data_IF_732814448875
#
_entry.id   IF_732814448875
#
_cell.length_a   1.000
_cell.length_b   1.000
_cell.length_c   1.000
_cell.angle_alpha   90.00
_cell.angle_beta   90.00
_cell.angle_gamma   90.00
#
_symmetry.space_group_name_H-M   'P 1'
#
loop_
_entity.id
_entity.type
_entity.pdbx_description
1 polymer ?
#
# COMPACT_ATOMS: atom_id res chain seq x y z
N UNK A 1 6.26 18.15 1.28
CA UNK A 1 6.22 18.14 2.59
C UNK A 1 5.88 16.36 2.57
N UNK A 2 4.15 16.09 1.62
CA UNK A 2 3.18 14.86 1.49
C UNK A 2 4.70 14.13 1.02
N UNK A 3 5.42 14.27 0.34
CA UNK A 3 6.26 13.85 -0.40
C UNK A 3 7.51 12.47 -0.02
N UNK A 4 8.20 13.54 1.11
CA UNK A 4 9.01 13.20 2.26
C UNK A 4 8.34 12.05 3.54
N UNK A 5 6.91 12.79 3.53
CA UNK A 5 5.91 11.62 4.70
C UNK A 5 5.37 10.19 4.08
N UNK A 6 5.73 10.18 2.31
CA UNK A 6 5.08 9.35 1.70
C UNK A 6 6.78 7.86 1.55
N UNK A 7 7.89 8.59 1.23
CA UNK A 7 9.09 8.00 1.84
C UNK A 7 9.22 7.52 2.72
N UNK A 8 9.06 8.35 4.28
CA UNK A 8 9.31 7.62 5.32
C UNK A 8 8.25 7.21 5.71
N UNK A 9 7.19 7.41 4.82
CA UNK A 9 5.81 5.48 5.82
C UNK A 9 6.44 4.65 5.12
N UNK A 10 6.91 4.81 3.68
CA UNK A 10 7.18 3.83 3.16
C UNK A 10 8.73 2.77 3.60
N UNK A 11 9.79 3.81 4.36
CA UNK A 11 10.84 3.16 4.54
C UNK A 11 10.37 2.31 5.74
N UNK A 12 9.42 2.59 6.78
CA UNK A 12 9.18 1.92 8.24
C UNK A 12 8.33 0.92 8.18
N UNK A 13 7.63 1.19 6.22
CA UNK A 13 6.35 -0.20 6.28
C UNK A 13 7.54 -1.49 5.97
N UNK A 14 8.96 -1.24 4.99
CA UNK A 14 9.54 -1.96 4.50
C UNK A 14 10.56 -3.07 5.32
N UNK A 15 11.13 -2.07 6.78
CA UNK A 15 12.08 -2.25 7.22
C UNK A 15 12.11 -4.06 7.71
N UNK A 16 11.21 -4.15 8.89
CA UNK A 16 11.10 -5.53 8.80
C UNK A 16 11.51 -6.70 7.49
N UNK A 17 10.63 -6.58 6.18
CA UNK A 17 10.09 -7.24 5.47
C UNK A 17 11.76 -7.84 4.45
N UNK A 18 12.71 -7.02 4.81
CA UNK A 18 14.20 -6.67 4.40
C UNK A 18 14.70 -7.54 5.49
N UNK A 19 14.67 -7.07 6.34
CA UNK A 19 15.93 -7.47 7.79
C UNK A 19 15.68 -8.52 8.42
N UNK A 20 14.05 -9.33 8.59
CA UNK A 20 14.13 -10.46 9.49
C UNK A 20 14.57 -11.50 9.48
N UNK A 21 15.80 -11.73 8.48
CA UNK A 21 16.85 -12.83 8.15
C UNK A 21 17.12 -12.73 8.99
N UNK A 22 18.20 -11.09 9.17
CA UNK A 22 19.72 -10.95 9.90
C UNK A 22 18.95 -10.81 11.11
N UNK A 23 17.87 -10.54 11.53
CA UNK A 23 17.60 -10.06 13.05
C UNK A 23 17.72 -11.86 13.58
N UNK A 24 16.76 -12.49 12.85
CA UNK A 24 16.13 -14.07 13.40
C UNK A 24 17.72 -14.95 13.58
N UNK A 25 18.69 -14.33 12.65
CA UNK A 25 20.08 -14.96 12.84
C UNK A 25 21.12 -14.51 14.17
N UNK A 26 20.60 -13.15 14.43
CA UNK A 26 21.37 -12.85 15.85
C UNK A 26 20.98 -13.54 16.75
N UNK A 27 19.16 -13.96 16.86
CA UNK A 27 18.69 -14.80 17.96
C UNK A 27 18.51 -15.94 18.02
N UNK A 28 19.25 -16.77 16.70
CA UNK A 28 19.60 -18.21 16.74
C UNK A 28 17.77 -18.81 16.53
N UNK A 29 17.26 -17.99 16.34
CA UNK A 29 16.01 -18.05 15.95
C UNK A 29 15.62 -19.12 14.26
N UNK A 30 14.64 -19.69 14.05
CA UNK A 30 14.56 -20.59 12.34
C UNK A 30 13.49 -19.62 11.84
N UNK A 31 12.89 -20.63 10.79
CA UNK A 31 12.04 -20.02 9.94
C UNK A 31 10.83 -19.94 9.67
N UNK A 32 10.14 -20.87 11.20
CA UNK A 32 9.22 -21.01 11.63
C UNK A 32 8.54 -19.80 12.57
N UNK A 33 9.83 -19.01 13.29
CA UNK A 33 9.57 -17.68 13.75
C UNK A 33 9.55 -17.07 13.30
N UNK A 34 10.64 -16.60 11.93
CA UNK A 34 10.63 -14.90 11.11
C UNK A 34 9.16 -15.30 10.58
N UNK A 35 8.26 -16.97 9.72
CA UNK A 35 7.08 -16.83 9.60
C UNK A 35 5.92 -16.08 10.05
N UNK A 36 6.04 -16.47 11.34
CA UNK A 36 5.20 -16.22 12.87
C UNK A 36 5.28 -14.49 13.12
N UNK A 37 6.61 -14.21 13.35
CA UNK A 37 6.79 -12.44 13.58
C UNK A 37 6.21 -12.04 12.04
N UNK A 38 6.63 -12.49 11.15
CA UNK A 38 5.78 -11.30 9.80
C UNK A 38 4.48 -11.73 10.02
N UNK A 39 3.53 -12.42 10.00
CA UNK A 39 2.54 -12.73 10.63
C UNK A 39 1.61 -12.23 11.22
N UNK A 40 2.25 -11.78 12.54
CA UNK A 40 2.01 -10.98 13.29
C UNK A 40 1.91 -9.73 12.81
N UNK A 41 3.02 -9.35 12.49
CA UNK A 41 3.12 -8.20 11.99
C UNK A 41 2.24 -7.30 10.98
N UNK A 42 1.28 -8.55 10.32
CA UNK A 42 0.61 -8.11 9.30
C UNK A 42 -0.70 -8.08 10.24
N UNK A 43 -0.98 -8.34 11.58
CA UNK A 43 -2.17 -8.57 12.33
C UNK A 43 -2.36 -6.75 12.64
N UNK A 44 -1.18 -5.97 12.59
CA UNK A 44 -0.32 -4.54 12.94
C UNK A 44 -1.47 -3.77 12.10
N UNK A 45 -2.27 -4.51 10.82
CA UNK A 45 -2.74 -3.27 9.82
C UNK A 45 -3.90 -2.78 10.17
N UNK A 46 -4.39 -4.02 11.24
CA UNK A 46 -5.55 -3.26 11.74
C UNK A 46 -5.65 -2.05 13.29
N UNK A 47 -4.69 -1.98 13.73
CA UNK A 47 -4.25 -0.41 14.15
C UNK A 47 -4.21 0.75 12.95
N UNK A 48 -4.49 0.42 11.88
CA UNK A 48 -4.52 1.76 10.76
C UNK A 48 -6.10 1.82 11.11
N UNK A 49 -6.71 1.02 11.00
CA UNK A 49 -8.11 1.57 11.15
C UNK A 49 -8.24 2.37 12.33
N UNK A 50 -7.86 2.12 13.40
CA UNK A 50 -8.29 3.05 14.95
C UNK A 50 -7.51 4.52 14.43
N UNK A 51 -6.47 4.27 13.83
CA UNK A 51 -5.39 5.41 14.01
C UNK A 51 -6.42 6.69 12.83
N UNK A 52 -6.76 6.02 11.69
CA UNK A 52 -7.43 6.56 10.62
C UNK A 52 -8.74 7.41 10.88
N UNK A 53 -9.67 5.95 11.68
CA UNK A 53 -11.32 6.32 12.29
C UNK A 53 -10.91 7.69 13.63
N UNK A 54 -10.02 7.70 14.34
CA UNK A 54 -9.34 8.44 15.13
C UNK A 54 -9.48 9.74 14.14
N UNK A 55 -8.50 10.22 13.00
CA UNK A 55 -8.19 10.99 12.53
C UNK A 55 -9.27 11.75 11.63
N UNK A 56 -10.96 11.43 11.53
CA UNK A 56 -11.93 11.79 11.50
C UNK A 56 -12.87 12.24 12.61
N UNK A 57 -12.08 12.39 13.46
CA UNK A 57 -12.62 12.78 15.05
C UNK A 57 -12.05 13.75 15.44
N UNK A 58 -10.55 13.68 15.22
CA UNK A 58 -9.69 14.39 16.53
C UNK A 58 -8.40 15.66 15.38
N UNK A 59 -8.44 15.15 14.07
CA UNK A 59 -8.14 16.19 12.94
C UNK A 59 -7.02 15.04 12.27
N UNK A 60 -6.79 15.57 10.88
CA UNK A 60 -6.30 14.52 9.78
C UNK A 60 -4.60 15.37 9.99
N UNK A 61 -4.20 15.85 10.28
CA UNK A 61 -2.66 16.66 10.86
C UNK A 61 -2.21 16.06 11.72
N UNK A 62 -2.93 16.22 12.99
CA UNK A 62 -2.56 16.01 14.53
C UNK A 62 -2.49 13.57 14.43
N UNK A 63 -3.20 13.62 13.44
CA UNK A 63 -3.03 11.92 13.83
C UNK A 63 -2.14 11.47 12.52
N UNK A 64 -2.03 12.33 12.00
CA UNK A 64 -0.38 11.90 10.84
C UNK A 64 0.83 12.16 11.49
N UNK A 65 0.76 13.04 12.53
CA UNK A 65 2.08 13.26 13.18
C UNK A 65 2.12 12.14 14.30
N UNK A 66 1.04 12.08 15.29
CA UNK A 66 0.98 11.13 15.64
C UNK A 66 1.38 9.75 15.58
N UNK A 67 0.50 8.98 14.03
CA UNK A 67 1.30 7.83 13.41
C UNK A 67 2.92 7.69 13.41
N UNK A 68 3.05 9.32 12.55
CA UNK A 68 4.45 9.07 12.03
C UNK A 68 5.30 9.07 13.44
N UNK A 69 4.93 9.48 14.37
CA UNK A 69 6.13 9.07 15.44
C UNK A 69 6.08 8.24 16.27
N UNK A 70 4.71 7.91 16.47
CA UNK A 70 4.64 6.56 17.22
C UNK A 70 4.85 5.35 16.13
N UNK A 71 5.34 5.67 14.77
CA UNK A 71 6.25 4.25 14.16
C UNK A 71 7.36 4.51 14.31
N UNK A 72 8.19 5.71 14.25
CA UNK A 72 9.06 5.92 14.40
C UNK A 72 9.81 5.37 15.39
N UNK A 73 9.17 6.08 16.53
CA UNK A 73 9.44 5.46 17.92
C UNK A 73 9.75 3.88 18.08
N UNK A 74 8.67 3.44 17.92
CA UNK A 74 8.44 1.87 17.66
C UNK A 74 9.37 0.97 16.73
N UNK A 75 9.81 1.34 15.71
CA UNK A 75 10.75 0.92 14.74
C UNK A 75 12.34 1.15 15.56
N UNK A 76 12.64 2.42 15.91
CA UNK A 76 13.65 2.34 16.99
C UNK A 76 13.81 2.22 17.99
N UNK A 77 12.64 1.67 18.89
CA UNK A 77 12.33 0.54 20.40
C UNK A 77 12.84 -0.80 19.88
N UNK A 78 12.59 -1.31 18.41
CA UNK A 78 12.53 -2.28 18.12
C UNK A 78 14.54 -2.43 17.68
N UNK A 79 15.30 -1.69 17.09
CA UNK A 79 16.13 -1.78 17.33
C UNK A 79 17.13 -2.36 18.67
N UNK A 80 16.49 -1.61 19.92
CA UNK A 80 17.26 -2.04 20.75
C UNK A 80 16.63 -3.10 21.48
N UNK A 81 15.84 -3.89 20.98
CA UNK A 81 14.72 -5.32 21.41
C UNK A 81 16.25 -6.48 21.85
N UNK A 82 15.54 -7.17 23.35
CA UNK A 82 16.71 -7.90 24.14
C UNK A 82 16.18 -9.29 23.36
N UNK A 83 15.21 -9.59 22.45
CA UNK A 83 14.60 -11.04 22.35
C UNK A 83 13.99 -10.65 20.78
N UNK A 84 13.87 -11.98 19.98
CA UNK A 84 12.49 -11.19 19.01
C UNK A 84 10.97 -11.17 18.94
N UNK A 85 10.65 -11.55 20.09
CA UNK A 85 9.01 -11.80 20.74
C UNK A 85 9.14 -9.91 20.73
N UNK A 86 10.20 -9.49 21.46
CA UNK A 86 9.86 -7.96 22.20
C UNK A 86 10.31 -7.17 20.72
N UNK A 87 10.92 -7.56 19.60
CA UNK A 87 11.41 -7.01 18.54
C UNK A 87 9.76 -7.08 17.52
N UNK A 88 9.37 -8.13 17.42
CA UNK A 88 8.09 -8.73 16.56
C UNK A 88 6.95 -7.81 17.25
N UNK A 89 6.58 -7.72 18.13
CA UNK A 89 5.51 -6.42 19.28
C UNK A 89 5.93 -5.48 18.70
N UNK A 90 7.20 -4.54 18.95
CA UNK A 90 7.53 -3.59 18.55
C UNK A 90 7.59 -3.52 16.80
N UNK A 91 7.65 -4.10 15.80
CA UNK A 91 7.29 -4.04 14.97
C UNK A 91 5.78 -3.91 14.04
N UNK A 92 5.31 -5.02 14.97
CA UNK A 92 3.95 -4.97 14.48
C UNK A 92 3.02 -3.78 15.13
N UNK A 93 3.17 -3.18 16.00
CA UNK A 93 2.99 -1.57 16.30
C UNK A 93 3.61 -0.49 15.50
N UNK A 94 4.81 -0.77 14.95
CA UNK A 94 5.34 0.22 14.00
C UNK A 94 4.98 0.17 12.45
N UNK A 95 4.32 -0.89 12.32
CA UNK A 95 3.60 -1.51 10.93
C UNK A 95 2.40 -1.09 10.66
N UNK A 96 1.42 -0.93 11.94
CA UNK A 96 0.22 -0.51 12.32
C UNK A 96 0.17 1.21 12.09
N UNK A 97 0.97 1.52 13.04
CA UNK A 97 1.47 3.22 13.32
C UNK A 97 1.16 3.47 11.49
N UNK A 98 2.68 2.42 11.16
CA UNK A 98 3.04 3.31 9.57
C UNK A 98 2.12 3.04 8.83
N UNK A 99 1.60 2.07 8.54
CA UNK A 99 -0.33 2.05 7.86
C UNK A 99 -0.73 2.93 7.51
N UNK A 100 -1.34 3.07 9.18
CA UNK A 100 -1.71 4.62 9.33
C UNK A 100 -1.83 6.08 8.95
N UNK A 101 -0.40 5.96 8.74
CA UNK A 101 0.51 7.25 8.49
C UNK A 101 0.40 7.19 6.44
N UNK A 102 0.65 5.84 6.15
CA UNK A 102 0.37 6.28 4.70
C UNK A 102 -0.78 6.26 4.15
N UNK A 103 -1.82 6.04 4.57
CA UNK A 103 -3.42 6.48 4.24
C UNK A 103 -3.76 7.38 4.52
N UNK A 104 -3.63 8.08 5.70
CA UNK A 104 -4.00 9.64 6.04
C UNK A 104 -2.91 10.28 5.04
N UNK A 105 -1.72 10.13 4.47
CA UNK A 105 -0.44 11.20 3.24
C UNK A 105 -1.81 10.43 2.11
N UNK A 106 -2.53 9.81 1.81
CA UNK A 106 -3.09 9.49 0.76
C UNK A 106 -4.56 10.45 0.55
N UNK A 107 -4.89 10.10 2.14
CA UNK A 107 -6.63 11.04 2.30
C UNK A 107 -5.98 12.76 2.11
N UNK A 108 -4.89 13.45 2.78
CA UNK A 108 -4.98 14.78 2.81
C UNK A 108 -4.10 14.64 0.95
N UNK A 109 -3.37 14.21 0.75
CA UNK A 109 -3.02 14.25 -0.85
C UNK A 109 -4.11 14.84 -1.63
N UNK A 110 -5.84 13.76 -1.43
CA UNK A 110 -7.13 13.61 -2.29
C UNK A 110 -7.91 14.80 -1.90
N UNK A 111 -7.76 15.41 -0.79
CA UNK A 111 -8.52 16.38 -0.42
C UNK A 111 -8.04 18.01 -0.33
N UNK A 112 -6.34 18.14 -0.74
CA UNK A 112 -5.78 19.45 -0.79
C UNK A 112 -5.31 19.74 -2.17
N UNK A 113 -5.93 18.49 -3.19
CA UNK A 113 -5.66 18.58 -4.61
C UNK A 113 -6.41 18.53 -5.43
N UNK A 114 -6.37 19.64 -7.04
CA UNK A 114 -6.80 19.82 -7.62
C UNK A 114 -7.56 18.68 -8.29
N UNK A 115 -8.98 18.47 -9.04
CA UNK A 115 -9.72 17.89 -9.47
C UNK A 115 -9.31 17.24 -10.43
N UNK A 116 -8.42 18.31 -11.58
CA UNK A 116 -7.59 17.41 -12.55
C UNK A 116 -5.98 16.92 -12.35
N UNK A 117 -5.44 16.57 -11.07
CA UNK A 117 -4.35 16.65 -10.60
C UNK A 117 -3.83 15.27 -9.79
N UNK A 118 -5.02 14.81 -9.20
CA UNK A 118 -5.20 13.68 -8.08
C UNK A 118 -4.14 12.45 -8.23
N UNK A 119 -4.57 11.63 -9.60
CA UNK A 119 -3.99 10.74 -9.91
C UNK A 119 -2.22 10.86 -10.16
N UNK A 120 -2.64 11.75 -10.87
CA UNK A 120 -0.89 12.73 -10.75
C UNK A 120 -0.19 12.73 -9.36
N UNK A 121 -0.75 13.29 -8.33
CA UNK A 121 0.08 13.54 -6.69
C UNK A 121 -0.16 11.96 -6.38
N UNK A 122 -0.71 11.10 -6.44
CA UNK A 122 -1.36 9.29 -6.35
C UNK A 122 0.40 9.23 -6.76
N UNK A 123 0.42 9.14 -8.31
CA UNK A 123 2.11 8.73 -9.17
C UNK A 123 3.20 9.30 -8.08
N UNK A 124 3.25 10.67 -7.88
CA UNK A 124 4.75 10.89 -7.65
C UNK A 124 5.08 10.90 -5.95
N UNK A 125 3.79 10.77 -5.02
CA UNK A 125 3.62 10.19 -3.83
C UNK A 125 4.43 8.71 -3.48
N UNK A 126 3.76 7.80 -5.00
CA UNK A 126 3.98 6.29 -5.08
C UNK A 126 5.44 5.92 -5.16
N UNK A 127 5.92 6.94 -6.04
CA UNK A 127 7.38 7.08 -6.70
C UNK A 127 8.21 7.33 -5.52
N UNK A 128 8.32 8.58 -4.73
CA UNK A 128 8.79 8.37 -3.51
C UNK A 128 8.91 7.80 -2.34
N UNK A 129 7.62 6.28 -2.08
CA UNK A 129 7.42 5.92 -1.79
C UNK A 129 8.46 4.52 -2.10
N UNK A 130 8.13 4.30 -2.94
CA UNK A 130 9.30 3.30 -3.53
C UNK A 130 10.92 3.67 -3.35
N UNK A 131 11.05 4.95 -3.81
CA UNK A 131 12.39 5.52 -2.99
C UNK A 131 12.78 5.05 -1.74
N UNK A 132 11.69 5.63 -0.71
CA UNK A 132 11.76 5.22 1.01
C UNK A 132 11.73 3.41 0.77
N UNK A 133 11.03 2.64 0.38
CA UNK A 133 11.24 1.04 0.26
C UNK A 133 12.81 0.76 -0.20
N UNK A 134 13.04 1.43 -1.07
CA UNK A 134 14.64 1.69 -2.20
C UNK A 134 16.18 1.74 -0.69
N UNK A 135 15.99 3.40 -0.42
CA UNK A 135 16.78 3.01 0.54
C UNK A 135 16.98 2.09 1.74
N UNK A 136 15.96 0.98 2.42
CA UNK A 136 16.35 0.17 2.59
C UNK A 136 17.16 -1.00 2.46
N UNK A 137 16.31 -0.97 1.34
CA UNK A 137 17.27 -2.04 0.31
C UNK A 137 18.91 -1.42 0.39
N UNK A 138 19.33 -0.46 -0.25
CA UNK A 138 20.81 0.33 -0.14
C UNK A 138 21.41 0.19 1.22
N UNK A 139 20.83 -0.03 2.37
CA UNK A 139 21.25 -0.10 3.61
C UNK A 139 21.42 -1.55 4.14
N UNK A 140 20.85 -2.44 3.46
CA UNK A 140 20.95 -4.05 3.50
C UNK A 140 22.28 -4.47 3.90
N UNK A 141 23.45 -4.13 2.95
CA UNK A 141 25.01 -4.38 2.90
C UNK A 141 25.38 -4.31 4.56
N UNK A 142 24.99 -3.15 5.20
CA UNK A 142 25.43 -3.28 6.29
C UNK A 142 24.89 -4.01 7.73
N UNK A 143 23.87 -4.34 7.33
CA UNK A 143 22.89 -5.66 8.76
C UNK A 143 24.04 -6.72 7.63
N UNK A 144 24.51 -6.93 6.88
CA UNK A 144 25.54 -8.12 6.69
C UNK A 144 26.48 -8.01 6.97
N UNK A 145 27.12 -6.66 8.11
CA UNK A 145 28.75 -6.61 7.96
C UNK A 145 29.08 -7.54 9.60
N UNK A 146 27.89 -7.41 10.82
CA UNK A 146 27.87 -8.21 11.86
C UNK A 146 26.51 -8.44 12.47
N UNK A 147 26.48 -9.88 13.09
CA UNK A 147 25.14 -9.93 13.78
C UNK A 147 24.56 -9.24 14.15
N UNK A 148 24.38 -8.25 14.85
CA UNK A 148 23.78 -6.96 15.49
C UNK A 148 23.66 -5.98 14.45
N UNK A 149 24.19 -5.75 13.26
CA UNK A 149 24.42 -4.46 12.72
C UNK A 149 23.14 -4.23 12.07
N UNK A 150 22.19 -5.12 11.95
CA UNK A 150 20.77 -5.20 11.51
C UNK A 150 20.36 -3.63 12.30
N UNK A 151 20.58 -3.65 13.17
CA UNK A 151 20.04 -2.75 14.50
C UNK A 151 20.45 -1.21 14.18
N UNK A 152 21.19 -0.76 12.94
CA UNK A 152 21.78 0.47 12.64
C UNK A 152 20.75 0.98 11.62
N UNK A 153 20.23 -0.12 11.04
CA UNK A 153 19.37 0.12 9.63
C UNK A 153 17.79 1.14 10.72
N UNK A 154 17.72 0.29 11.29
CA UNK A 154 16.57 0.76 12.24
C UNK A 154 16.72 1.88 13.43
N UNK A 155 18.19 2.51 13.93
CA UNK A 155 18.12 3.34 14.57
C UNK A 155 18.39 4.54 13.66
N UNK A 156 18.68 4.30 12.13
CA UNK A 156 18.49 5.27 10.54
C UNK A 156 16.79 5.80 10.94
N UNK A 157 16.13 5.43 11.22
CA UNK A 157 14.39 6.01 11.45
C UNK A 157 15.20 6.85 12.47
N UNK A 158 15.49 6.96 13.43
CA UNK A 158 15.64 8.60 14.10
C UNK A 158 15.47 10.25 13.08
N UNK A 159 16.31 9.59 12.25
CA UNK A 159 16.14 10.89 10.78
C UNK A 159 14.87 11.23 10.48
N UNK A 160 14.07 10.69 10.64
CA UNK A 160 12.83 10.61 10.45
C UNK A 160 12.15 11.90 10.85
N UNK A 161 12.90 12.19 12.35
CA UNK A 161 11.78 12.87 13.30
C UNK A 161 12.17 14.86 13.21
N UNK A 162 13.03 14.76 12.07
CA UNK A 162 13.27 16.31 11.46
C UNK A 162 12.59 16.24 10.35
N UNK A 163 11.74 15.19 9.62
CA UNK A 163 10.61 15.28 8.58
C UNK A 163 9.48 15.46 9.13
N UNK A 164 9.00 15.35 10.60
CA UNK A 164 8.13 15.08 11.09
C UNK A 164 8.17 16.52 11.62
N UNK A 165 9.18 16.94 12.11
CA UNK A 165 8.90 18.17 12.73
C UNK A 165 8.98 19.06 11.81
N UNK A 166 9.37 19.51 10.84
CA UNK A 166 8.55 20.29 8.90
C UNK A 166 7.65 19.45 8.76
N UNK A 167 6.84 18.86 8.92
CA UNK A 167 5.39 18.35 8.46
C UNK A 167 5.04 19.09 9.56
N UNK A 168 5.29 18.96 10.99
CA UNK A 168 4.52 19.25 11.85
C UNK A 168 4.19 21.49 12.32
N UNK A 169 5.21 21.95 11.64
CA UNK A 169 5.69 23.21 11.25
C UNK A 169 4.73 23.61 9.87
N UNK A 170 4.98 23.04 9.06
CA UNK A 170 4.44 23.44 7.84
C UNK A 170 3.13 23.19 7.01
N UNK A 171 2.62 21.67 7.53
CA UNK A 171 1.18 21.17 7.68
C UNK A 171 0.36 21.98 8.05
N UNK A 172 -0.66 22.42 7.54
CA UNK A 172 -2.02 22.80 8.08
C UNK A 172 -2.93 21.85 8.01
N UNK A 173 -3.88 22.20 9.01
CA UNK A 173 -4.89 20.88 8.78
C UNK A 173 -5.83 21.43 7.38
N UNK A 174 -6.74 19.81 7.32
CA UNK A 174 -7.39 19.84 5.86
C UNK A 174 -8.25 21.35 6.22
N UNK A 175 -8.49 21.98 5.52
CA UNK A 175 -9.72 22.79 5.20
C UNK A 175 -10.89 22.19 5.13
N UNK A 176 -11.07 20.96 4.45
CA UNK A 176 -12.69 19.98 4.39
C UNK A 176 -12.68 19.88 5.77
N UNK A 177 -11.71 19.31 6.79
CA UNK A 177 -12.10 18.80 7.73
C UNK A 177 -12.28 20.05 9.19
N UNK A 178 -11.61 21.05 8.93
CA UNK A 178 -12.02 22.43 9.61
C UNK A 178 -13.35 22.95 9.37
N UNK A 179 -13.91 22.60 7.93
CA UNK A 179 -15.58 23.16 7.52
C UNK A 179 -16.38 22.21 8.28
N UNK A 180 -16.37 21.16 8.48
CA UNK A 180 -17.10 19.95 9.18
C UNK A 180 -16.97 20.13 10.82
N UNK A 181 -16.23 20.46 11.28
CA UNK A 181 -15.73 20.71 12.70
C UNK A 181 -16.59 21.78 12.83
N UNK A 182 -16.19 23.28 12.31
CA UNK A 182 -16.64 24.78 12.59
C UNK A 182 -18.43 24.24 12.43
N UNK A 183 -19.24 23.72 12.06
CA UNK A 183 -20.56 23.21 11.97
C UNK A 183 -21.41 22.53 12.59
N UNK A 184 -20.40 21.85 13.63
CA UNK A 184 -20.68 20.56 14.73
C UNK A 184 -21.28 19.50 13.71
N UNK A 185 -20.60 19.63 12.52
CA UNK A 185 -21.64 18.36 11.79
C UNK A 185 -21.36 17.13 11.56
N UNK A 186 -22.71 16.40 12.15
CA UNK A 186 -22.39 14.69 12.43
C UNK A 186 -22.00 14.24 11.26
N UNK A 187 -21.30 13.13 11.63
CA UNK A 187 -20.67 12.29 10.50
C UNK A 187 -22.07 11.39 9.32
N UNK A 188 -21.83 11.84 8.47
CA UNK A 188 -22.46 11.35 7.32
C UNK A 188 -23.34 9.96 7.46
N UNK A 189 -24.74 9.84 7.29
CA UNK A 189 -25.71 8.77 7.21
C UNK A 189 -24.91 7.53 5.87
N UNK A 190 -24.79 6.35 6.82
CA UNK A 190 -24.71 4.97 5.71
C UNK A 190 -25.73 5.50 4.71
N UNK A 191 -25.52 6.06 3.07
CA UNK A 191 -26.25 5.35 2.57
C UNK A 191 -26.21 4.39 1.72
N UNK A 192 -27.27 4.02 0.86
CA UNK A 192 -27.22 2.48 0.38
C UNK A 192 -26.26 2.92 -1.01
N UNK A 193 -26.11 4.19 -1.40
CA UNK A 193 -25.23 4.51 -2.34
C UNK A 193 -23.41 4.61 -1.45
N UNK A 194 -23.52 4.68 -0.34
CA UNK A 194 -21.94 4.47 -0.19
C UNK A 194 -22.20 3.39 0.49
N UNK A 195 -22.66 2.20 0.68
CA UNK A 195 -22.75 0.69 1.38
C UNK A 195 -22.46 0.09 -0.28
N UNK A 196 -23.02 0.29 -1.47
CA UNK A 196 -22.72 0.08 -3.39
C UNK A 196 -20.96 0.44 -3.24
N UNK A 197 -20.93 1.78 -2.81
CA UNK A 197 -19.27 2.03 -3.21
C UNK A 197 -18.13 1.29 -2.82
N UNK A 198 -18.97 1.23 -1.88
CA UNK A 198 -17.81 0.60 -0.61
C UNK A 198 -17.72 -0.93 -0.83
N UNK A 199 -18.93 -2.05 -1.45
CA UNK A 199 -18.91 -3.18 -1.82
C UNK A 199 -17.97 -3.61 -3.05
N UNK A 200 -17.86 -2.15 -4.01
CA UNK A 200 -17.31 -2.69 -5.25
C UNK A 200 -15.98 -2.26 -5.19
N UNK A 201 -15.62 -1.05 -4.57
CA UNK A 201 -14.27 -0.99 -3.81
C UNK A 201 -13.68 -2.18 -3.59
N UNK A 202 -14.04 -2.59 -2.66
CA UNK A 202 -13.99 -3.67 -1.50
C UNK A 202 -13.56 -5.20 -2.31
N UNK A 203 -14.52 -5.49 -3.02
CA UNK A 203 -14.33 -6.66 -3.73
C UNK A 203 -13.49 -6.59 -5.00
N UNK A 204 -12.97 -5.15 -5.40
CA UNK A 204 -11.38 -4.97 -6.29
C UNK A 204 -10.42 -5.08 -5.39
N UNK A 205 -10.18 -4.69 -3.98
CA UNK A 205 -9.22 -4.56 -3.52
C UNK A 205 -8.76 -5.77 -2.92
N UNK A 206 -9.96 -6.64 -2.96
CA UNK A 206 -9.71 -8.51 -2.32
C UNK A 206 -9.35 -8.89 -3.34
N UNK A 207 -9.90 -8.68 -4.72
CA UNK A 207 -9.26 -9.70 -6.03
C UNK A 207 -7.96 -9.46 -6.18
N UNK A 208 -7.44 -7.99 -6.57
CA UNK A 208 -6.09 -7.80 -6.57
C UNK A 208 -5.04 -8.06 -5.87
N UNK A 209 -5.59 -7.93 -4.35
CA UNK A 209 -4.65 -7.98 -3.51
C UNK A 209 -4.26 -9.72 -3.38
N UNK A 210 -5.36 -10.57 -3.47
CA UNK A 210 -5.33 -11.72 -3.57
C UNK A 210 -4.56 -12.72 -4.77
N UNK A 211 -4.40 -11.92 -5.52
CA UNK A 211 -2.94 -12.14 -6.78
C UNK A 211 -1.84 -11.19 -6.57
N UNK A 212 -2.13 -10.12 -6.32
CA UNK A 212 -0.46 -9.86 -6.40
C UNK A 212 0.49 -10.11 -4.79
N UNK A 213 -0.39 -10.32 -3.99
CA UNK A 213 0.29 -10.80 -2.66
C UNK A 213 1.15 -12.30 -2.98
N UNK A 214 0.56 -13.34 -3.04
CA UNK A 214 1.29 -14.54 -3.03
C UNK A 214 2.35 -14.19 -5.01
N UNK A 215 1.78 -13.13 -5.86
CA UNK A 215 2.64 -13.30 -6.86
C UNK A 215 4.07 -12.40 -6.37
N UNK A 216 3.82 -11.93 -5.45
CA UNK A 216 4.95 -11.22 -5.19
C UNK A 216 6.00 -11.95 -4.16
N UNK A 217 5.54 -12.51 -3.14
CA UNK A 217 6.22 -13.38 -2.50
C UNK A 217 6.58 -14.84 -2.54
N UNK A 218 5.94 -15.69 -3.55
CA UNK A 218 6.53 -16.62 -3.86
C UNK A 218 7.36 -16.54 -5.43
N UNK A 219 7.71 -15.52 -5.59
CA UNK A 219 8.66 -15.38 -6.92
C UNK A 219 9.66 -15.78 -7.16
N UNK A 220 10.47 -15.47 -5.45
CA UNK A 220 11.84 -15.71 -5.29
C UNK A 220 11.67 -17.48 -5.30
N UNK A 221 10.58 -18.37 -4.29
CA UNK A 221 10.56 -19.94 -4.30
C UNK A 221 10.53 -20.19 -6.11
N UNK A 222 9.76 -19.67 -6.57
CA UNK A 222 9.04 -20.15 -8.48
C UNK A 222 11.04 -19.81 -8.49
N UNK A 223 11.79 -18.94 -8.66
CA UNK A 223 12.97 -19.10 -9.63
C UNK A 223 13.65 -19.98 -8.75
N UNK A 224 13.83 -19.70 -7.73
CA UNK A 224 14.58 -20.92 -7.76
C UNK A 224 14.44 -22.07 -7.68
N UNK A 225 12.90 -22.43 -7.41
CA UNK A 225 12.68 -24.13 -7.32
C UNK A 225 11.78 -24.72 -8.26
N UNK A 226 11.53 -23.71 -9.25
CA UNK A 226 11.30 -24.32 -10.59
C UNK A 226 11.83 -24.23 -11.78
N UNK A 227 12.95 -22.84 -11.36
CA UNK A 227 14.11 -21.98 -12.88
C UNK A 227 15.60 -22.38 -12.50
N UNK A 228 15.54 -22.92 -11.22
CA UNK A 228 16.85 -22.85 -11.15
C UNK A 228 17.62 -21.65 -10.46
N UNK A 229 17.27 -21.05 -10.38
CA UNK A 229 17.92 -19.54 -10.49
C UNK A 229 18.70 -19.70 -8.94
N UNK A 230 20.32 -19.06 -9.16
CA UNK A 230 21.28 -18.23 -7.77
C UNK A 230 20.38 -17.65 -7.48
N UNK A 231 20.86 -17.29 -6.12
CA UNK A 231 20.76 -16.18 -5.29
C UNK A 231 20.71 -14.85 -6.29
N UNK A 232 22.10 -14.57 -6.61
CA UNK A 232 22.35 -13.59 -7.76
C UNK A 232 21.12 -13.38 -8.65
N UNK A 233 21.37 -14.53 -9.69
CA UNK A 233 20.14 -14.49 -10.55
C UNK A 233 18.86 -14.02 -10.26
N UNK A 234 18.27 -14.44 -9.15
CA UNK A 234 17.31 -13.71 -8.43
C UNK A 234 16.81 -12.93 -8.15
N UNK A 235 18.01 -11.68 -7.55
CA UNK A 235 18.06 -10.75 -6.96
C UNK A 235 17.89 -9.83 -8.24
N UNK A 236 19.05 -9.73 -9.56
CA UNK A 236 19.21 -9.61 -10.84
C UNK A 236 17.81 -8.93 -11.34
N UNK A 237 17.28 -10.36 -11.47
CA UNK A 237 15.66 -10.72 -11.96
C UNK A 237 14.78 -9.64 -11.41
N UNK A 238 14.88 -9.42 -9.98
CA UNK A 238 13.90 -8.85 -9.07
C UNK A 238 14.36 -6.96 -9.41
N UNK A 239 15.36 -6.75 -9.39
CA UNK A 239 15.98 -5.60 -10.00
C UNK A 239 15.39 -5.06 -11.03
N UNK A 240 15.99 -5.94 -12.22
CA UNK A 240 15.43 -5.34 -13.60
C UNK A 240 13.79 -5.55 -13.88
N UNK A 241 13.05 -6.25 -13.21
CA UNK A 241 11.44 -6.58 -13.04
C UNK A 241 10.81 -5.16 -12.07
N UNK A 242 11.28 -5.52 -11.52
CA UNK A 242 10.74 -4.23 -10.18
C UNK A 242 11.58 -2.40 -10.14
N UNK A 243 12.49 -2.39 -10.76
CA UNK A 243 13.03 -0.72 -11.54
C UNK A 243 12.00 0.18 -11.72
N UNK A 244 11.39 -0.93 -13.39
CA UNK A 244 10.73 0.12 -14.38
C UNK A 244 8.96 0.42 -13.99
N UNK A 245 8.67 -0.12 -12.46
CA UNK A 245 7.65 0.05 -12.31
C UNK A 245 6.95 1.43 -11.76
N UNK A 246 8.24 2.20 -11.56
CA UNK A 246 8.35 3.80 -11.42
C UNK A 246 8.30 4.18 -13.04
N UNK A 247 8.47 3.57 -14.05
CA UNK A 247 7.86 4.35 -15.48
C UNK A 247 6.32 4.13 -15.46
N UNK A 248 5.93 3.29 -14.98
CA UNK A 248 4.39 2.96 -15.28
C UNK A 248 3.70 3.73 -14.75
N UNK A 249 3.93 3.87 -12.80
CA UNK A 249 3.00 4.55 -12.62
C UNK A 249 3.07 6.37 -12.61
N UNK A 250 4.27 6.88 -13.38
CA UNK A 250 4.80 7.95 -13.83
C UNK A 250 3.82 8.69 -14.72
N UNK A 251 3.71 7.50 -15.77
CA UNK A 251 2.97 7.49 -16.99
C UNK A 251 1.52 7.67 -17.12
N UNK A 252 1.22 6.39 -16.07
CA UNK A 252 -0.22 6.06 -16.16
C UNK A 252 -0.96 6.80 -14.89
N UNK A 253 -0.17 8.35 -14.04
CA UNK A 253 -0.94 9.12 -13.50
C UNK A 253 -1.63 10.11 -14.30
N UNK A 254 -1.15 11.08 -15.11
CA UNK A 254 -1.47 11.70 -15.83
C UNK A 254 -2.11 11.69 -16.91
N UNK A 255 -2.55 9.85 -17.51
CA UNK A 255 -3.18 9.09 -18.55
C UNK A 255 -4.71 8.97 -17.41
N UNK A 256 -4.35 8.87 -16.31
CA UNK A 256 -5.76 8.71 -15.24
C UNK A 256 -6.11 9.47 -15.67
N UNK A 257 -5.96 10.94 -15.67
CA UNK A 257 -6.42 12.53 -15.24
C UNK A 257 -7.02 12.71 -16.22
N UNK A 258 -6.24 12.12 -17.37
CA UNK A 258 -6.50 12.82 -18.90
C UNK A 258 -7.48 11.80 -19.71
N UNK A 259 -7.57 10.77 -19.57
CA UNK A 259 -8.20 10.08 -20.20
C UNK A 259 -9.42 8.71 -20.04
N UNK A 260 -9.25 9.23 -18.58
CA UNK A 260 -10.27 8.41 -17.39
C UNK A 260 -9.65 7.54 -16.58
N UNK A 261 -9.76 7.43 -15.40
CA UNK A 261 -9.42 6.49 -14.35
C UNK A 261 -9.78 5.03 -14.81
N UNK A 262 -10.69 4.81 -14.66
CA UNK A 262 -11.55 3.45 -15.29
C UNK A 262 -11.23 3.05 -16.42
N UNK A 263 -10.67 3.56 -17.53
CA UNK A 263 -9.93 3.11 -18.69
C UNK A 263 -8.57 2.70 -18.06
N UNK A 264 -8.07 3.72 -17.92
CA UNK A 264 -6.52 2.87 -17.36
C UNK A 264 -6.28 1.92 -16.14
N UNK A 265 -7.40 2.12 -15.61
CA UNK A 265 -7.16 1.06 -14.55
C UNK A 265 -7.95 0.11 -15.11
N UNK A 266 -8.33 -0.80 -15.83
CA UNK A 266 -8.74 -1.55 -16.38
C UNK A 266 -7.80 -2.52 -17.47
N UNK A 267 -6.85 -1.01 -17.94
CA UNK A 267 -5.52 -1.65 -19.30
C UNK A 267 -4.34 -1.82 -17.97
N UNK A 268 -4.61 -1.59 -16.59
CA UNK A 268 -3.35 -1.47 -15.90
C UNK A 268 -3.44 -3.54 -15.54
N UNK A 269 -4.84 -3.82 -14.61
CA UNK A 269 -5.56 -4.88 -14.41
C UNK A 269 -5.15 -6.06 -15.68
N UNK A 270 -5.64 -5.86 -16.38
CA UNK A 270 -5.67 -6.47 -17.40
C UNK A 270 -3.98 -7.18 -17.90
N UNK A 271 -3.17 -6.03 -18.34
CA UNK A 271 -1.89 -6.31 -18.49
C UNK A 271 -0.89 -6.48 -17.78
N UNK A 272 -1.53 -6.08 -16.07
CA UNK A 272 -0.31 -6.47 -15.32
C UNK A 272 -0.53 -8.08 -14.83
N UNK A 273 -2.06 -8.58 -14.73
CA UNK A 273 -2.19 -9.77 -14.55
C UNK A 273 -1.98 -10.85 -15.74
N UNK A 274 -1.95 -10.46 -16.83
CA UNK A 274 -2.07 -11.25 -18.40
C UNK A 274 -0.25 -11.14 -18.36
N UNK A 275 0.43 -10.51 -18.17
CA UNK A 275 2.00 -10.81 -18.04
C UNK A 275 2.38 -11.35 -16.93
N UNK A 276 2.12 -11.34 -15.76
CA UNK A 276 2.44 -12.00 -14.91
C UNK A 276 1.89 -13.63 -14.78
N UNK A 277 1.33 -13.97 -14.81
CA UNK A 277 0.79 -15.41 -15.39
C UNK A 277 1.85 -15.95 -16.68
N UNK A 278 1.71 -15.13 -18.07
CA UNK A 278 3.03 -15.56 -18.41
C UNK A 278 3.83 -15.86 -17.85
N UNK A 279 4.98 -14.53 -17.24
CA UNK A 279 6.14 -14.56 -16.87
C UNK A 279 6.21 -15.87 -15.88
N UNK A 280 4.89 -16.73 -15.18
CA UNK A 280 5.00 -18.32 -14.29
C UNK A 280 4.97 -18.98 -15.30
N UNK A 281 4.41 -18.88 -16.36
CA UNK A 281 4.27 -20.17 -17.83
C UNK A 281 5.72 -20.02 -18.25
N UNK A 282 6.11 -19.17 -18.75
CA UNK A 282 7.18 -19.21 -19.62
C UNK A 282 8.73 -19.01 -19.08
N UNK A 283 9.88 -19.33 -19.87
CA UNK A 283 11.27 -19.71 -19.33
C UNK A 283 12.24 -18.19 -20.75
N UNK A 284 13.30 -18.48 -20.41
CA UNK A 284 14.53 -17.24 -20.79
C UNK A 284 13.69 -16.34 -20.65
N UNK A 285 14.57 -15.35 -22.16
CA UNK A 285 14.06 -14.21 -22.45
C UNK A 285 12.72 -13.38 -22.45
N UNK A 286 11.76 -14.30 -22.29
CA UNK A 286 10.45 -14.10 -22.65
C UNK A 286 9.66 -13.99 -20.89
N UNK A 287 10.31 -14.55 -20.45
CA UNK A 287 9.70 -14.65 -18.82
C UNK A 287 10.17 -13.07 -18.56
N UNK A 288 11.48 -12.60 -18.69
CA UNK A 288 11.96 -11.21 -17.98
C UNK A 288 11.10 -10.37 -18.88
N UNK A 289 10.69 -10.34 -20.05
CA UNK A 289 10.02 -8.92 -21.05
C UNK A 289 8.60 -9.17 -20.45
N UNK A 290 8.11 -10.35 -20.14
CA UNK A 290 6.63 -10.44 -19.23
C UNK A 290 6.80 -9.93 -17.77
N UNK A 291 7.84 -10.16 -17.52
CA UNK A 291 7.75 -9.70 -16.00
C UNK A 291 8.32 -8.38 -15.43
N UNK A 292 8.58 -7.46 -16.79
CA UNK A 292 8.37 -6.11 -16.98
C UNK A 292 7.07 -5.54 -17.58
N UNK A 293 7.25 -6.27 -18.77
CA UNK A 293 5.97 -5.62 -19.28
C UNK A 293 4.68 -5.73 -17.81
N UNK A 294 4.78 -6.62 -17.50
CA UNK A 294 3.57 -7.32 -16.39
C UNK A 294 3.65 -6.19 -14.76
N UNK A 295 4.67 -5.46 -15.06
CA UNK A 295 4.80 -4.60 -13.88
C UNK A 295 4.67 -3.13 -14.01
N UNK A 296 5.01 -2.40 -15.39
CA UNK A 296 5.21 -1.26 -16.19
C UNK A 296 3.66 -1.08 -16.25
N UNK A 297 3.07 -2.25 -16.69
CA UNK A 297 1.41 -1.73 -17.18
C UNK A 297 0.62 -1.79 -15.57
N UNK A 298 0.85 -3.08 -14.75
CA UNK A 298 0.28 -3.05 -13.84
C UNK A 298 0.28 -1.91 -12.65
N UNK A 299 1.20 -1.32 -13.10
CA UNK A 299 1.58 -0.23 -11.54
C UNK A 299 0.69 1.05 -12.41
N UNK A 300 0.27 1.01 -13.57
CA UNK A 300 -0.97 1.99 -13.92
C UNK A 300 -2.32 1.55 -12.84
N UNK A 301 -2.60 0.14 -12.49
CA UNK A 301 -3.73 0.24 -11.21
C UNK A 301 -3.11 1.59 -9.96
N UNK A 302 -2.43 1.47 -9.64
CA UNK A 302 -1.78 2.15 -8.61
C UNK A 302 -2.81 4.08 -8.54
N UNK A 303 -2.35 4.50 -9.54
CA UNK A 303 -2.96 6.18 -9.52
C UNK A 303 -4.34 5.90 -10.06
N UNK A 304 -4.59 5.13 -11.10
CA UNK A 304 -5.85 4.74 -11.49
C UNK A 304 -6.30 4.38 -10.33
N UNK A 305 -6.93 3.15 -9.67
CA UNK A 305 -7.72 3.26 -8.49
C UNK A 305 -7.09 3.51 -7.42
N UNK A 306 -6.16 3.94 -6.81
CA UNK A 306 -5.69 4.11 -5.38
C UNK A 306 -6.00 5.66 -5.33
N UNK A 307 -7.09 6.66 -6.49
CA UNK A 307 -7.63 7.67 -5.62
C UNK A 307 -9.26 7.79 -5.85
N UNK A 308 -9.94 6.90 -6.05
CA UNK A 308 -11.43 6.07 -5.73
C UNK A 308 -11.71 5.72 -4.29
N UNK A 309 -10.77 5.19 -3.22
CA UNK A 309 -10.73 5.27 -2.17
C UNK A 309 -11.12 6.67 -1.31
N UNK A 310 -10.15 7.63 -1.75
CA UNK A 310 -10.69 8.86 -1.24
C UNK A 310 -11.58 9.61 -1.85
N UNK A 311 -11.96 9.16 -2.94
CA UNK A 311 -12.79 10.54 -3.70
C UNK A 311 -14.69 9.83 -3.90
N UNK A 312 -14.79 8.71 -3.38
CA UNK A 312 -16.07 7.63 -3.56
C UNK A 312 -16.73 8.02 -1.77
N UNK A 313 -15.90 8.68 -0.75
CA UNK A 313 -16.72 8.54 0.00
C UNK A 313 -16.89 9.87 0.63
N UNK A 314 -18.07 10.53 1.30
CA UNK A 314 -17.50 11.86 2.18
C UNK A 314 -16.72 11.89 3.18
N UNK A 315 -16.16 13.54 3.06
CA UNK A 315 -14.98 13.71 3.88
C UNK A 315 -15.09 13.30 5.48
N UNK A 316 -16.35 13.57 6.23
CA UNK A 316 -16.55 12.86 7.62
C UNK A 316 -16.54 11.09 7.44
N UNK A 317 -16.16 10.25 6.65
CA UNK A 317 -16.38 8.89 6.83
C UNK A 317 -14.86 8.38 5.67
N UNK A 318 -14.53 8.90 4.97
CA UNK A 318 -13.40 8.94 4.52
C UNK A 318 -11.95 8.10 4.86
N UNK A 319 -11.77 8.47 6.43
CA UNK A 319 -10.67 7.44 6.45
C UNK A 319 -11.19 5.98 6.99
N UNK A 320 -12.59 6.29 7.94
CA UNK A 320 -12.74 4.66 7.86
C UNK A 320 -13.18 3.83 6.61
N UNK A 321 -13.84 4.23 5.69
CA UNK A 321 -13.86 3.66 4.82
C UNK A 321 -12.69 3.11 3.91
N UNK A 322 -11.42 3.76 3.88
CA UNK A 322 -10.41 3.37 3.34
C UNK A 322 -9.51 2.50 4.56
N UNK A 323 -9.44 2.84 5.48
CA UNK A 323 -9.40 1.77 6.64
C UNK A 323 -9.78 0.21 6.09
N UNK A 324 -11.16 0.28 6.36
CA UNK A 324 -11.71 -1.02 6.18
C UNK A 324 -11.51 -1.59 4.61
N UNK A 325 -11.42 -0.65 3.40
CA UNK A 325 -10.96 -1.14 2.54
C UNK A 325 -9.19 -1.98 2.67
N UNK A 326 -8.79 -1.33 3.02
CA UNK A 326 -7.21 -1.83 3.24
C UNK A 326 -7.21 -3.00 3.97
N UNK A 327 -8.45 -3.08 5.32
CA UNK A 327 -8.31 -4.27 6.10
C UNK A 327 -8.54 -6.06 4.81
N UNK A 328 -10.44 -5.29 4.36
CA UNK A 328 -10.48 -5.95 3.10
C UNK A 328 -9.24 -6.65 2.08
N UNK A 329 -8.33 -5.97 1.54
CA UNK A 329 -7.55 -6.14 0.62
C UNK A 329 -6.25 -7.07 1.62
N UNK A 330 -6.06 -6.57 2.56
CA UNK A 330 -5.17 -8.07 3.80
C UNK A 330 -5.93 -9.37 4.03
N UNK A 331 -6.98 -9.51 4.12
CA UNK A 331 -8.01 -10.49 3.86
C UNK A 331 -7.14 -11.27 2.54
N UNK A 332 -7.88 -10.68 1.46
CA UNK A 332 -7.40 -11.41 0.11
C UNK A 332 -6.44 -11.59 0.30
N UNK A 333 -5.54 -10.92 0.50
CA UNK A 333 -3.62 -11.22 0.22
C UNK A 333 -3.68 -12.83 1.27
N UNK A 334 -4.64 -12.71 2.46
CA UNK A 334 -3.99 -13.91 3.27
C UNK A 334 -4.73 -15.19 2.35
N UNK A 335 -5.84 -15.05 2.16
CA UNK A 335 -6.50 -16.21 1.39
C UNK A 335 -5.57 -16.40 0.28
N UNK A 336 -5.36 -15.48 -0.83
CA UNK A 336 -3.97 -15.81 -1.67
C UNK A 336 -3.12 -16.24 -1.84
N UNK A 337 -2.68 -16.23 -0.25
CA UNK A 337 -1.31 -16.72 0.00
C UNK A 337 -1.39 -18.43 0.19
N UNK A 338 -2.67 -18.40 1.18
CA UNK A 338 -2.63 -20.22 1.43
C UNK A 338 -3.42 -20.65 0.30
N UNK A 339 -3.97 -20.43 -0.42
CA UNK A 339 -4.05 -21.02 -2.02
C UNK A 339 -3.37 -21.45 -2.51
N UNK A 340 -2.56 -20.10 -3.17
CA UNK A 340 -1.08 -20.78 -3.49
C UNK A 340 -0.32 -21.90 -3.38
N UNK A 341 0.06 -21.70 -1.92
CA UNK A 341 0.80 -22.39 -1.04
C UNK A 341 -0.14 -24.26 -0.79
N UNK A 342 -1.30 -24.40 -0.60
CA UNK A 342 -1.92 -25.61 -0.94
C UNK A 342 -1.74 -26.11 -2.34
N UNK A 343 -1.77 -25.37 -3.43
CA UNK A 343 -1.95 -25.93 -4.77
C UNK A 343 -0.69 -26.44 -4.52
N UNK A 344 0.56 -25.66 -4.34
CA UNK A 344 2.13 -26.01 -4.91
C UNK A 344 2.28 -27.23 -3.85
N UNK A 345 2.31 -26.90 -2.48
CA UNK A 345 2.55 -28.28 -1.80
C UNK A 345 2.00 -29.52 -1.51
N UNK A 346 0.48 -29.48 -1.44
CA UNK A 346 -0.57 -30.59 -1.51
C UNK A 346 -1.21 -30.81 -2.57
N UNK A 347 -1.11 -30.44 -3.48
CA UNK A 347 -1.74 -30.57 -4.98
C UNK A 347 -0.47 -30.61 -6.14
N UNK A 348 0.57 -30.58 -5.64
CA UNK A 348 1.68 -30.72 -6.84
C UNK A 348 1.61 -30.02 -7.65
N UNK A 349 0.94 -28.53 -7.99
CA UNK A 349 0.99 -27.80 -9.31
C UNK A 349 2.05 -26.87 -9.54
N UNK A 350 2.48 -26.58 -10.72
CA UNK A 350 3.58 -25.79 -11.15
C UNK A 350 2.72 -24.28 -10.98
N UNK A 351 3.76 -23.64 -10.01
CA UNK A 351 3.18 -21.78 -10.07
C UNK A 351 2.88 -21.35 -11.24
N UNK A 352 3.04 -21.82 -12.39
CA UNK A 352 2.39 -21.19 -13.70
C UNK A 352 0.54 -21.56 -13.39
N UNK A 353 0.42 -23.31 -13.04
CA UNK A 353 -0.66 -23.56 -13.09
C UNK A 353 -1.76 -22.66 -11.69
N UNK A 354 -0.95 -22.35 -10.88
CA UNK A 354 -1.70 -21.93 -9.61
C UNK A 354 -2.16 -20.74 -9.83
N UNK A 355 -0.95 -19.90 -10.41
CA UNK A 355 -1.51 -18.42 -11.23
C UNK A 355 -2.43 -18.09 -12.03
N UNK A 356 -2.52 -19.25 -13.06
CA UNK A 356 -3.22 -19.11 -13.75
C UNK A 356 -5.10 -18.88 -13.60
N UNK A 357 -4.86 -19.90 -12.85
CA UNK A 357 -6.03 -19.92 -12.17
C UNK A 357 -6.48 -18.82 -11.17
N UNK A 358 -5.56 -19.09 -10.24
CA UNK A 358 -5.81 -17.67 -9.23
C UNK A 358 -6.21 -16.33 -9.87
N UNK A 359 -5.86 -16.04 -11.34
CA UNK A 359 -5.95 -14.67 -12.48
C UNK A 359 -7.46 -14.70 -12.71
N UNK A 360 -7.90 -15.61 -12.48
CA UNK A 360 -9.66 -15.32 -12.90
C UNK A 360 -10.17 -14.67 -11.83
N UNK A 361 -9.98 -14.50 -10.79
CA UNK A 361 -10.92 -13.70 -9.76
C UNK A 361 -10.32 -11.89 -9.90
N UNK A 362 -9.23 -11.47 -10.15
CA UNK A 362 -8.67 -10.39 -10.82
C UNK A 362 -9.74 -9.62 -11.65
N UNK A 363 -9.47 -10.77 -12.67
CA UNK A 363 -9.91 -10.41 -14.33
C UNK A 363 -11.37 -10.59 -14.11
N UNK A 364 -11.97 -11.58 -13.10
CA UNK A 364 -13.57 -11.00 -13.25
C UNK A 364 -13.46 -9.18 -12.22
N UNK A 365 -13.08 -9.57 -11.69
CA UNK A 365 -12.97 -7.69 -11.09
C UNK A 365 -12.96 -6.91 -12.16
N UNK A 366 -12.20 -6.61 -13.34
CA UNK A 366 -12.40 -5.63 -14.38
C UNK A 366 -13.88 -5.31 -14.83
N UNK A 367 -14.87 -6.09 -14.64
CA UNK A 367 -16.62 -6.09 -15.07
C UNK A 367 -16.69 -4.59 -13.75
N UNK A 368 -16.29 -5.12 -12.45
CA UNK A 368 -16.41 -4.29 -11.36
C UNK A 368 -16.06 -3.11 -11.56
N UNK A 369 -14.89 -2.53 -12.48
CA UNK A 369 -14.26 -1.68 -12.57
C UNK A 369 -15.16 -0.96 -13.64
N UNK A 370 -15.47 -1.40 -14.55
CA UNK A 370 -16.01 -0.81 -15.31
C UNK A 370 -17.64 -0.43 -15.05
N UNK A 371 -18.25 -0.76 -13.79
CA UNK A 371 -18.82 -0.28 -13.46
C UNK A 371 -18.86 1.28 -12.82
N UNK A 372 -17.69 1.46 -12.41
CA UNK A 372 -17.33 2.88 -11.42
C UNK A 372 -17.84 4.02 -12.14
N UNK A 373 -17.93 4.66 -11.23
CA UNK A 373 -18.67 5.98 -12.22
C UNK A 373 -16.82 6.80 -12.29
N UNK A 374 -17.09 7.55 -13.16
CA UNK A 374 -15.74 8.13 -13.75
C UNK A 374 -15.32 9.76 -13.28
N UNK A 375 -14.58 9.71 -11.87
CA UNK A 375 -14.17 10.68 -11.16
C UNK A 375 -13.06 11.56 -11.76
N UNK A 376 -12.42 10.93 -12.89
CA UNK A 376 -11.39 12.04 -13.49
C UNK A 376 -12.06 13.67 -14.18
N UNK A 377 -11.21 14.46 -13.22
CA UNK A 377 -11.70 15.87 -13.69
C UNK A 377 -12.94 16.59 -12.78
N UNK A 378 -13.64 15.74 -12.16
CA UNK A 378 -14.77 15.99 -10.97
C UNK A 378 -14.09 16.56 -9.85
N UNK A 379 -14.64 17.39 -8.99
CA UNK A 379 -14.59 18.09 -8.63
C UNK A 379 -15.11 17.04 -6.64
N UNK A 380 -15.02 16.91 -5.96
CA UNK A 380 -15.32 15.92 -4.58
C UNK A 380 -16.93 16.43 -3.75
N UNK A 381 -17.32 17.45 -4.05
CA UNK A 381 -18.54 18.09 -3.85
C UNK A 381 -19.63 17.28 -5.08
N UNK A 382 -18.90 17.51 -6.24
CA UNK A 382 -19.90 16.25 -7.22
C UNK A 382 -19.82 15.00 -7.13
N UNK A 383 -19.40 14.48 -6.30
CA UNK A 383 -19.29 12.94 -6.07
C UNK A 383 -19.59 12.86 -4.47
N UNK A 384 -19.84 13.65 -3.97
CA UNK A 384 -20.39 13.33 -2.61
C UNK A 384 -21.21 14.73 -2.11
N UNK A 385 -22.45 14.49 -2.97
CA UNK A 385 -23.50 15.50 -2.57
C UNK A 385 -23.77 15.84 -0.65
N UNK A 386 -23.30 15.23 0.10
CA UNK A 386 -23.34 15.43 1.52
C UNK A 386 -22.17 16.31 2.04
N UNK A 387 -20.95 16.52 1.30
CA UNK A 387 -20.30 16.99 1.30
C UNK A 387 -20.59 18.37 0.80
N UNK A 388 -20.66 19.07 -0.06
CA UNK A 388 -21.49 20.06 -0.99
C UNK A 388 -22.38 20.86 -0.11
N UNK A 389 -23.67 19.95 0.92
CA UNK A 389 -24.41 20.90 2.05
C UNK A 389 -23.60 21.57 3.21
N UNK A 390 -22.20 20.64 3.34
CA UNK A 390 -21.27 20.92 4.48
C UNK A 390 -20.51 22.33 3.88
N UNK A 391 -20.76 23.13 2.76
CA UNK A 391 -20.03 23.88 1.89
C UNK A 391 -20.44 25.37 2.03
N UNK A 392 -22.24 25.28 1.51
CA UNK A 392 -22.99 26.19 1.68
C UNK A 392 -23.15 27.18 3.12
N UNK A 393 -22.73 28.75 2.86
CA UNK A 393 -22.63 29.33 3.59
C UNK A 393 -24.49 29.04 4.22
N UNK A 394 -24.41 29.04 6.12
CA UNK A 394 -25.51 29.36 6.71
C UNK A 394 -26.32 30.16 5.82
N UNK A 395 -27.60 30.18 5.51
CA UNK A 395 -28.52 31.53 5.07
C UNK A 395 -28.85 31.94 5.93
N UNK A 396 -27.93 33.39 5.90
CA UNK A 396 -28.41 34.51 6.66
C UNK A 396 -30.30 34.77 7.38
N UNK A 397 -30.33 33.93 8.04
CA UNK A 397 -32.17 34.28 8.69
C UNK A 397 -32.11 35.08 9.77
#
# INVERSE_FOLDING_TARGET
MLIFAALTAAYLGTLLSQTITFVAEEFGEGNDTQGFITSMTRGGALLALVVVQQADRVGRRRMLLLAGTCSTAFAVIGALSPNIWFFGASQTLSRGFATGFALLIGVIAAEESPAGSRAWIVSVLSLFAGLGSGVVLWLLPIAGTAPNAWRIIFLLAILIFPVLWGLAKNLTESRRFESLVQRDAKPAAISPLMRRRFLMLASVGFALSMFSAPASNFQNEYLRSERGFSATRVSLFSAVVSTPVGIGVAVAGPQADRRGRRLVGIIGIIGGIVFAVVRYGVSGPLMWIAGVLGTVIGAATIPALGVYGPEMFPTSRRGLANGLLTTVAVVGSVIGLNFVGQLTENFGWSFGQAFAVLAIVPLLAVFVVARYPETAQRALEDLNPEDADSTRPAAEN
#
